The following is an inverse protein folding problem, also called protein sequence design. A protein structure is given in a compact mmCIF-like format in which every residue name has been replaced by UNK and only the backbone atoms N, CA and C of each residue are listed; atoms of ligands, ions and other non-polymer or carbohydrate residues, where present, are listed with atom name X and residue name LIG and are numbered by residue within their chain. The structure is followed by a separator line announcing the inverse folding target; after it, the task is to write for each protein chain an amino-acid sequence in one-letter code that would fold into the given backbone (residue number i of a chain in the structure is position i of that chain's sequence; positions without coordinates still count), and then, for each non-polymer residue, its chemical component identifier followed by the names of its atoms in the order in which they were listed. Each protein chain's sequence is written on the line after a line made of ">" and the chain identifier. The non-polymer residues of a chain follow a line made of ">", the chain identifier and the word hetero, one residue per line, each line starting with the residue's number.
data_IF_283548889361
#
_entry.id   IF_283548889361
#
_cell.length_a   1.000
_cell.length_b   1.000
_cell.length_c   1.000
_cell.angle_alpha   90.00
_cell.angle_beta   90.00
_cell.angle_gamma   90.00
#
_symmetry.space_group_name_H-M   'P 1'
#
loop_
_entity.id
_entity.type
_entity.pdbx_description
1 polymer ?
#
# COMPACT_ATOMS: atom_id res chain seq x y z
N UNK A 1 -2.45 -37.97 -1.38
CA UNK A 1 -1.79 -37.24 -2.25
C UNK A 1 0.07 -37.93 -2.58
N UNK A 2 -0.31 -38.50 -3.48
CA UNK A 2 1.02 -38.81 -4.37
C UNK A 2 2.82 -37.81 -4.28
N UNK A 3 3.82 -37.69 -3.70
CA UNK A 3 4.50 -37.05 -3.60
C UNK A 3 5.85 -37.01 -4.48
N UNK A 4 5.30 -36.11 -5.58
CA UNK A 4 6.41 -35.96 -6.67
C UNK A 4 5.89 -34.79 -7.59
N UNK A 5 4.78 -34.42 -7.63
CA UNK A 5 4.65 -33.11 -9.00
C UNK A 5 3.98 -31.90 -7.42
N UNK A 6 4.59 -30.58 -7.59
CA UNK A 6 3.93 -30.03 -7.00
C UNK A 6 2.51 -29.32 -7.86
N UNK A 7 1.96 -28.84 -6.13
CA UNK A 7 0.05 -28.19 -6.34
C UNK A 7 0.25 -27.43 -7.82
N UNK A 8 0.05 -27.44 -8.75
CA UNK A 8 -0.38 -26.37 -10.07
C UNK A 8 -1.29 -25.37 -9.81
N UNK A 9 -1.43 -24.32 -10.26
CA UNK A 9 -2.20 -23.40 -9.93
C UNK A 9 -3.95 -23.70 -10.37
N UNK A 10 -3.72 -24.20 -11.29
CA UNK A 10 -5.09 -24.48 -12.20
C UNK A 10 -5.87 -25.82 -11.54
N UNK A 11 -5.24 -27.03 -10.78
CA UNK A 11 -5.09 -28.17 -10.32
C UNK A 11 -5.83 -27.68 -8.57
N UNK A 12 -4.90 -26.86 -8.36
CA UNK A 12 -5.84 -26.25 -6.80
C UNK A 12 -7.12 -25.81 -6.98
N UNK A 13 -7.09 -24.52 -8.03
CA UNK A 13 -8.56 -23.94 -8.04
C UNK A 13 -9.38 -24.89 -8.02
N UNK A 14 -9.33 -26.00 -9.31
CA UNK A 14 -10.10 -27.18 -9.47
C UNK A 14 -10.62 -27.90 -8.38
N UNK A 15 -9.83 -28.07 -7.48
CA UNK A 15 -9.73 -29.06 -6.53
C UNK A 15 -10.30 -28.26 -5.08
N UNK A 16 -10.48 -26.56 -5.07
CA UNK A 16 -10.82 -26.32 -4.33
C UNK A 16 -12.34 -25.80 -4.61
N UNK A 17 -12.95 -25.47 -5.73
CA UNK A 17 -13.68 -25.19 -5.89
C UNK A 17 -15.14 -26.43 -5.88
N UNK A 18 -14.75 -27.95 -5.43
CA UNK A 18 -15.20 -28.99 -5.57
C UNK A 18 -15.46 -28.64 -3.80
N UNK A 19 -14.69 -28.21 -3.12
CA UNK A 19 -14.61 -28.70 -1.57
C UNK A 19 -15.85 -27.84 -1.11
N UNK A 20 -16.81 -27.80 -0.70
CA UNK A 20 -18.44 -27.84 0.20
C UNK A 20 -18.03 -26.26 1.19
N UNK A 21 -16.77 -26.55 1.79
CA UNK A 21 -16.70 -25.40 2.86
C UNK A 21 -16.08 -24.35 2.35
N UNK A 22 -15.39 -24.41 1.56
CA UNK A 22 -14.61 -23.21 0.48
C UNK A 22 -16.17 -21.90 -0.06
N UNK A 23 -16.18 -21.05 0.55
CA UNK A 23 -17.12 -20.16 0.25
C UNK A 23 -16.34 -19.32 -0.54
N UNK A 24 -15.51 -19.06 -0.62
CA UNK A 24 -15.00 -17.79 -1.31
C UNK A 24 -13.27 -18.51 -1.77
N UNK A 25 -12.65 -17.81 -3.03
CA UNK A 25 -11.41 -17.94 -3.58
C UNK A 25 -10.80 -16.79 -3.95
N UNK A 26 -10.02 -16.34 -3.21
CA UNK A 26 -9.77 -14.53 -3.92
C UNK A 26 -7.47 -14.74 -4.10
N UNK A 27 -7.76 -14.08 -5.57
CA UNK A 27 -6.31 -14.15 -6.32
C UNK A 27 -6.32 -12.87 -6.15
N UNK A 28 -4.85 -12.64 -5.09
CA UNK A 28 -3.81 -11.24 -5.21
C UNK A 28 -2.25 -11.59 -6.10
N UNK A 29 -1.70 -10.53 -5.81
CA UNK A 29 -0.83 -10.22 -6.25
C UNK A 29 -0.45 -10.34 -7.93
N UNK A 30 0.72 -10.73 -8.37
CA UNK A 30 1.10 -10.09 -9.82
C UNK A 30 -0.25 -10.75 -11.04
N UNK A 31 -1.10 -11.76 -10.70
CA UNK A 31 -1.84 -12.20 -11.52
C UNK A 31 -3.04 -11.39 -10.97
N UNK A 32 -3.39 -10.69 -10.33
CA UNK A 32 -4.29 -9.54 -10.04
C UNK A 32 -4.06 -8.56 -10.65
N UNK A 33 -2.99 -7.95 -11.31
CA UNK A 33 -2.86 -6.90 -11.61
C UNK A 33 -2.34 -6.95 -13.20
N UNK A 34 -3.72 -6.34 -14.48
CA UNK A 34 -3.42 -6.58 -15.48
C UNK A 34 -1.99 -6.01 -15.89
N UNK A 35 -1.21 -6.67 -16.72
CA UNK A 35 0.02 -6.21 -17.09
C UNK A 35 1.56 -6.76 -16.29
N UNK A 36 1.33 -6.84 -14.75
CA UNK A 36 2.59 -6.80 -13.78
C UNK A 36 3.26 -8.26 -13.96
N UNK A 37 2.53 -9.71 -14.62
CA UNK A 37 2.77 -11.23 -14.88
C UNK A 37 4.46 -10.99 -15.45
N UNK A 38 5.02 -11.73 -14.97
CA UNK A 38 6.61 -11.88 -15.08
C UNK A 38 6.57 -13.64 -15.23
N UNK A 39 7.56 -13.89 -15.62
CA UNK A 39 8.18 -15.27 -15.49
C UNK A 39 8.76 -15.97 -14.32
N UNK A 40 8.82 -15.27 -13.20
CA UNK A 40 9.03 -14.69 -11.85
C UNK A 40 7.66 -14.84 -11.01
N UNK A 41 6.61 -14.69 -11.95
CA UNK A 41 5.22 -14.74 -11.04
C UNK A 41 4.83 -15.57 -10.39
N UNK A 42 4.56 -16.09 -9.20
CA UNK A 42 3.51 -16.70 -8.70
C UNK A 42 2.33 -16.56 -8.31
N UNK A 43 1.18 -17.48 -8.15
CA UNK A 43 -0.17 -17.39 -7.65
C UNK A 43 -0.71 -17.35 -6.45
N UNK A 44 -0.48 -16.65 -5.49
CA UNK A 44 -1.20 -15.80 -4.38
C UNK A 44 -2.73 -16.01 -4.47
N UNK A 45 -2.99 -17.10 -3.98
CA UNK A 45 -4.45 -17.45 -3.53
C UNK A 45 -5.11 -17.51 -2.08
N UNK A 46 -6.09 -16.87 -1.70
CA UNK A 46 -6.56 -16.64 -0.51
C UNK A 46 -7.94 -18.27 -0.59
N UNK A 47 -7.92 -19.32 0.41
CA UNK A 47 -9.10 -19.71 0.07
C UNK A 47 -9.88 -19.34 1.83
N UNK A 48 -11.15 -19.31 1.37
CA UNK A 48 -11.99 -18.39 2.10
C UNK A 48 -12.83 -19.72 2.64
N UNK A 49 -12.61 -20.56 3.51
CA UNK A 49 -13.84 -21.20 4.57
C UNK A 49 -15.00 -20.73 5.28
N UNK A 50 -15.98 -21.51 5.22
CA UNK A 50 -17.07 -21.01 6.13
C UNK A 50 -16.97 -20.88 7.08
N UNK A 51 -17.27 -20.04 8.56
CA UNK A 51 -16.23 -20.19 9.79
C UNK A 51 -16.53 -21.38 10.76
N UNK A 52 -17.53 -22.43 10.83
CA UNK A 52 -17.70 -23.48 11.31
C UNK A 52 -17.56 -24.69 10.48
N UNK A 53 -16.94 -24.61 9.27
CA UNK A 53 -17.05 -25.99 8.15
C UNK A 53 -15.59 -26.51 8.47
N UNK A 54 -15.00 -27.85 8.54
CA UNK A 54 -14.08 -28.54 8.35
C UNK A 54 -13.45 -28.51 7.17
N UNK A 55 -12.01 -28.49 6.36
CA UNK A 55 -11.66 -28.75 5.21
C UNK A 55 -10.16 -29.09 5.60
N UNK A 56 -10.24 -30.30 4.71
CA UNK A 56 -8.83 -30.90 4.02
C UNK A 56 -7.65 -29.81 3.90
N UNK A 57 -8.08 -29.06 3.34
CA UNK A 57 -7.62 -27.91 2.94
C UNK A 57 -7.08 -27.03 3.93
N UNK A 58 -7.65 -27.15 4.99
CA UNK A 58 -6.79 -26.12 6.33
C UNK A 58 -5.04 -26.57 6.23
N UNK A 59 -5.23 -27.69 5.70
CA UNK A 59 -3.61 -28.37 6.15
C UNK A 59 -2.77 -28.29 4.93
N UNK A 60 -3.08 -26.86 3.84
CA UNK A 60 -2.35 -26.24 2.96
C UNK A 60 -2.08 -24.91 3.24
N UNK A 61 -2.87 -24.46 4.68
CA UNK A 61 -2.29 -23.20 4.84
C UNK A 61 -0.90 -22.53 5.27
N UNK A 62 -0.19 -22.04 4.16
CA UNK A 62 1.28 -21.48 4.51
C UNK A 62 1.98 -22.31 3.42
N UNK A 63 1.13 -23.00 2.19
CA UNK A 63 2.14 -23.69 1.48
C UNK A 63 2.72 -22.78 0.48
N UNK A 64 3.83 -23.14 0.40
CA UNK A 64 4.12 -22.11 -1.09
C UNK A 64 5.22 -22.69 -1.58
N UNK A 65 5.65 -22.24 -2.80
CA UNK A 65 6.02 -23.07 -4.22
C UNK A 65 6.63 -22.15 -4.99
N UNK A 66 7.14 -22.50 -5.83
CA UNK A 66 7.39 -21.59 -7.70
C UNK A 66 6.40 -21.14 -8.07
N UNK A 67 5.19 -21.62 -7.43
CA UNK A 67 4.31 -20.75 -8.74
C UNK A 67 3.05 -20.66 -8.02
N UNK A 68 2.37 -21.23 -6.64
CA UNK A 68 1.63 -21.02 -5.89
C UNK A 68 1.72 -20.83 -4.20
N UNK A 69 1.38 -20.03 -3.89
CA UNK A 69 1.31 -19.77 -2.59
C UNK A 69 0.20 -19.64 -1.95
N UNK A 70 -0.21 -20.36 -0.95
CA UNK A 70 -1.78 -20.75 -0.26
C UNK A 70 -1.52 -20.19 0.96
N UNK A 71 -2.81 -19.28 1.32
CA UNK A 71 -3.41 -18.65 2.51
C UNK A 71 -5.01 -19.31 2.94
N UNK A 72 -4.74 -20.07 4.02
CA UNK A 72 -6.27 -21.13 4.21
C UNK A 72 -7.01 -19.73 5.84
N UNK A 73 -8.11 -19.27 5.63
CA UNK A 73 -8.85 -18.83 6.51
C UNK A 73 -9.88 -18.42 6.36
N UNK A 74 -10.95 -18.03 7.63
CA UNK A 74 -12.21 -18.33 7.63
C UNK A 74 -12.87 -16.77 7.28
N UNK A 75 -14.12 -16.94 6.72
CA UNK A 75 -15.03 -15.32 6.81
C UNK A 75 -14.79 -14.66 7.39
N UNK A 76 -15.08 -14.50 8.96
CA UNK A 76 -14.86 -14.28 10.20
C UNK A 76 -13.36 -13.62 9.87
N UNK A 77 -12.17 -14.00 9.43
CA UNK A 77 -10.67 -13.75 9.80
C UNK A 77 -10.66 -13.13 8.41
N UNK A 78 -11.05 -13.22 7.11
CA UNK A 78 -10.65 -12.73 6.06
C UNK A 78 -11.49 -10.99 6.47
N UNK A 79 -12.52 -11.18 6.73
CA UNK A 79 -13.13 -9.86 7.27
C UNK A 79 -12.45 -9.22 8.10
N UNK A 80 -11.68 -9.01 8.94
CA UNK A 80 -10.31 -8.65 9.80
C UNK A 80 -9.08 -8.55 9.32
N UNK A 81 -8.73 -8.98 8.57
CA UNK A 81 -7.37 -8.97 7.48
C UNK A 81 -7.23 -7.59 7.17
N UNK A 82 -5.84 -6.81 7.59
CA UNK A 82 -6.10 -5.37 7.58
C UNK A 82 -4.64 -5.06 7.90
N UNK A 83 -3.99 -4.17 7.78
CA UNK A 83 -2.76 -3.37 7.86
C UNK A 83 -2.06 -3.91 6.45
N UNK A 84 -0.83 -4.15 6.33
CA UNK A 84 0.36 -3.91 4.98
C UNK A 84 -0.76 -5.33 3.72
N UNK A 85 -1.41 -6.11 4.80
CA UNK A 85 -2.47 -6.81 3.81
C UNK A 85 -3.26 -6.31 2.91
N UNK A 86 -3.69 -5.53 3.69
CA UNK A 86 -5.28 -4.48 3.12
C UNK A 86 -5.24 -3.87 1.27
N UNK A 87 -3.90 -3.26 1.20
CA UNK A 87 -3.97 -3.09 -0.16
C UNK A 87 -4.19 -4.18 -1.20
N UNK A 88 -3.29 -5.86 -1.03
CA UNK A 88 -3.45 -7.02 -1.75
C UNK A 88 -4.63 -7.12 -1.88
N UNK A 89 -5.50 -7.33 -1.10
CA UNK A 89 -6.95 -7.69 -0.60
C UNK A 89 -7.59 -6.54 -1.74
N UNK A 90 -7.70 -5.18 -1.39
CA UNK A 90 -8.29 -4.49 -2.57
C UNK A 90 -8.33 -4.62 -3.39
N UNK A 91 -7.45 -4.90 -4.48
CA UNK A 91 -6.65 -5.04 -5.30
C UNK A 91 -6.99 -6.85 -6.23
N UNK A 92 -7.03 -7.22 -5.33
CA UNK A 92 -7.25 -9.00 -5.71
C UNK A 92 -8.71 -9.27 -6.65
N UNK A 93 -8.96 -10.32 -7.57
CA UNK A 93 -9.49 -10.94 -8.05
C UNK A 93 -10.07 -12.10 -7.47
N UNK A 94 -11.97 -11.91 -7.08
CA UNK A 94 -12.38 -12.99 -6.72
C UNK A 94 -12.89 -13.90 -7.82
N UNK A 95 -12.17 -15.21 -7.44
CA UNK A 95 -12.30 -16.16 -8.32
C UNK A 95 -13.78 -17.39 -8.03
N UNK A 96 -13.79 -17.47 -6.94
CA UNK A 96 -15.13 -17.64 -6.82
C UNK A 96 -15.79 -17.06 -4.89
N UNK A 97 -17.20 -17.20 -5.72
CA UNK A 97 -18.11 -16.57 -4.00
C UNK A 97 -19.27 -17.21 -4.11
N UNK A 98 -19.25 -17.49 -3.09
CA UNK A 98 -20.55 -19.06 -2.94
C UNK A 98 -21.63 -17.99 -1.89
N UNK A 99 -21.13 -16.94 -1.41
CA UNK A 99 -22.00 -16.00 -0.23
C UNK A 99 -22.86 -14.99 -0.70
N UNK A 100 -23.22 -15.07 -2.30
CA UNK A 100 -24.32 -14.54 -3.06
C UNK A 100 -23.62 -12.92 -3.39
N UNK A 101 -22.48 -12.44 -3.48
CA UNK A 101 -21.02 -11.84 -3.46
C UNK A 101 -20.67 -11.27 -2.12
N UNK A 102 -20.56 -11.94 -1.05
CA UNK A 102 -20.46 -11.22 -0.15
C UNK A 102 -18.91 -11.46 0.16
N UNK A 103 -17.69 -12.31 -0.65
CA UNK A 103 -16.31 -12.47 -0.82
C UNK A 103 -16.04 -10.92 -1.72
N UNK A 104 -16.60 -10.87 -2.35
CA UNK A 104 -16.55 -9.52 -2.94
C UNK A 104 -16.85 -8.21 -2.71
N UNK A 105 -17.91 -8.16 -1.66
CA UNK A 105 -18.17 -7.16 -0.65
C UNK A 105 -16.99 -6.72 0.22
N UNK A 106 -16.79 -7.98 0.89
CA UNK A 106 -15.40 -7.89 1.22
C UNK A 106 -13.83 -7.19 1.20
N UNK A 107 -13.50 -7.86 0.17
CA UNK A 107 -12.43 -7.77 -0.88
C UNK A 107 -13.17 -6.27 -1.44
N UNK A 108 -14.34 -5.44 -1.59
CA UNK A 108 -14.00 -4.19 -1.87
C UNK A 108 -14.00 -2.87 -0.61
N UNK A 109 -14.57 -3.59 0.50
CA UNK A 109 -14.18 -3.36 1.79
C UNK A 109 -12.89 -2.60 1.85
N UNK A 110 -11.87 -3.78 1.52
CA UNK A 110 -10.39 -3.57 1.86
C UNK A 110 -9.77 -1.91 0.70
N UNK A 111 -10.52 -1.88 -0.08
CA UNK A 111 -10.52 -0.71 -0.98
C UNK A 111 -10.58 0.94 -0.53
N UNK A 112 -11.47 0.97 0.52
CA UNK A 112 -11.39 2.00 1.34
C UNK A 112 -11.17 1.98 2.82
N UNK A 113 -10.48 3.06 2.89
CA UNK A 113 -10.23 3.28 4.37
C UNK A 113 -11.76 4.38 4.93
N UNK A 114 -11.92 3.85 6.26
CA UNK A 114 -13.21 4.91 6.81
C UNK A 114 -12.62 6.26 7.06
N UNK A 115 -13.91 6.91 6.98
CA UNK A 115 -12.97 8.25 7.16
C UNK A 115 -12.55 8.99 8.77
N UNK A 116 -12.70 8.40 9.30
CA UNK A 116 -12.15 8.81 10.89
C UNK A 116 -10.76 7.81 10.68
N UNK A 117 -10.64 6.62 10.31
CA UNK A 117 -9.56 6.09 10.14
C UNK A 117 -8.39 6.89 9.26
N UNK A 118 -8.88 7.04 8.01
CA UNK A 118 -8.39 7.87 6.79
C UNK A 118 -7.46 9.63 7.76
N UNK A 119 -8.41 10.40 8.47
CA UNK A 119 -8.27 11.52 9.08
C UNK A 119 -7.02 10.95 10.20
N UNK A 120 -7.34 9.86 11.16
CA UNK A 120 -6.46 9.95 12.18
C UNK A 120 -4.78 9.21 11.44
N UNK A 121 -5.43 8.60 10.54
CA UNK A 121 -3.78 7.95 10.07
C UNK A 121 -2.93 9.35 8.89
N UNK A 122 -3.70 10.00 8.24
CA UNK A 122 -3.21 11.05 7.07
C UNK A 122 -2.37 12.11 8.85
N UNK A 123 -3.09 12.16 9.31
CA UNK A 123 -2.23 13.06 10.58
C UNK A 123 -1.27 12.55 10.97
N UNK A 124 -1.07 11.24 11.71
CA UNK A 124 0.27 10.44 11.70
C UNK A 124 1.11 10.46 10.76
N UNK A 125 0.79 10.22 9.66
CA UNK A 125 1.64 10.59 8.47
C UNK A 125 2.30 11.59 8.06
N UNK A 126 1.43 12.51 8.23
CA UNK A 126 1.61 13.93 8.11
C UNK A 126 2.98 14.68 8.79
N UNK A 127 2.67 13.97 9.75
CA UNK A 127 3.70 14.39 11.48
C UNK A 127 5.27 13.43 10.70
N UNK A 128 4.89 12.04 10.76
CA UNK A 128 6.08 11.31 10.15
C UNK A 128 6.97 11.96 8.99
N UNK A 129 6.36 12.41 7.95
CA UNK A 129 6.35 12.99 6.97
C UNK A 129 7.36 14.32 7.16
N UNK A 130 6.59 15.21 7.91
CA UNK A 130 7.30 16.57 8.52
C UNK A 130 8.41 16.19 9.40
N UNK A 131 8.29 15.27 10.42
CA UNK A 131 9.73 14.76 10.99
C UNK A 131 11.08 14.38 9.78
N UNK A 132 10.45 13.27 8.96
CA UNK A 132 11.82 12.90 8.22
C UNK A 132 12.40 14.02 7.48
N UNK A 133 11.39 14.53 6.52
CA UNK A 133 11.90 16.03 5.99
C UNK A 133 12.77 16.72 6.72
N UNK A 134 12.27 17.13 8.01
CA UNK A 134 13.15 18.65 8.88
C UNK A 134 14.48 17.97 8.97
N UNK A 135 14.61 16.53 9.66
CA UNK A 135 15.83 15.78 9.73
C UNK A 135 16.73 15.67 8.58
N UNK A 136 16.13 15.26 7.27
CA UNK A 136 16.83 15.70 6.32
C UNK A 136 17.73 16.74 5.97
N UNK A 137 16.73 17.75 5.72
CA UNK A 137 17.17 19.43 5.54
C UNK A 137 18.25 19.68 6.78
N UNK A 138 17.71 19.98 8.14
CA UNK A 138 18.55 19.56 9.39
C UNK A 138 20.31 19.12 8.96
N UNK A 139 20.19 17.73 8.67
CA UNK A 139 21.46 16.92 8.32
C UNK A 139 22.31 17.24 7.65
N UNK A 140 21.63 17.72 6.09
CA UNK A 140 22.17 18.66 4.88
C UNK A 140 22.59 19.88 5.18
N UNK A 141 21.75 20.55 5.97
CA UNK A 141 22.21 21.89 6.54
C UNK A 141 23.58 21.81 7.72
N UNK A 142 23.89 20.55 8.66
CA UNK A 142 24.83 20.62 9.36
C UNK A 142 25.76 19.75 8.79
N UNK A 143 25.77 19.60 7.48
CA UNK A 143 27.20 18.62 6.69
C UNK A 143 26.53 17.39 7.18
N UNK A 144 25.96 16.68 7.76
CA UNK A 144 25.95 15.27 7.43
C UNK A 144 24.97 14.69 6.72
N UNK A 145 25.50 14.75 5.30
CA UNK A 145 25.10 14.35 4.48
C UNK A 145 24.45 13.16 3.71
N UNK A 146 24.90 12.11 4.33
CA UNK A 146 24.63 10.47 4.21
C UNK A 146 23.37 10.78 5.18
N UNK A 147 23.56 10.99 6.24
CA UNK A 147 22.05 10.91 7.12
C UNK A 147 20.72 11.44 6.74
N UNK A 148 21.20 13.01 5.74
CA UNK A 148 20.43 13.93 5.58
C UNK A 148 19.62 13.05 4.21
N UNK A 149 20.28 12.06 3.41
CA UNK A 149 19.89 11.35 2.55
C UNK A 149 19.19 9.87 2.73
N UNK A 150 19.49 9.79 3.96
CA UNK A 150 18.89 8.51 4.61
C UNK A 150 17.24 9.05 5.07
N UNK A 151 17.37 10.25 5.62
CA UNK A 151 16.25 10.60 6.30
C UNK A 151 15.38 11.23 5.46
N UNK A 152 15.86 11.26 3.67
CA UNK A 152 14.88 11.78 2.60
C UNK A 152 14.34 11.24 1.97
N UNK A 153 14.75 9.83 1.68
CA UNK A 153 14.45 8.51 1.18
C UNK A 153 13.00 8.13 2.65
N UNK A 154 13.32 7.63 3.52
CA UNK A 154 12.54 8.27 4.45
C UNK A 154 11.07 8.32 4.73
N UNK A 155 11.51 9.39 3.70
CA UNK A 155 10.16 10.65 4.20
C UNK A 155 9.20 10.03 2.56
N UNK A 156 10.01 9.79 1.89
CA UNK A 156 8.82 9.15 0.32
C UNK A 156 8.18 8.20 1.10
N UNK A 157 8.45 7.42 2.07
CA UNK A 157 7.58 5.91 2.77
C UNK A 157 6.46 6.64 3.50
N UNK A 158 6.35 7.82 4.06
CA UNK A 158 5.52 8.42 5.05
C UNK A 158 4.40 9.54 3.70
N UNK A 159 5.37 10.10 2.95
CA UNK A 159 4.81 10.93 2.23
C UNK A 159 3.86 10.02 1.30
N UNK A 160 3.95 8.76 1.14
CA UNK A 160 3.05 8.38 0.02
C UNK A 160 1.86 7.74 0.77
N UNK A 161 2.11 7.40 2.60
CA UNK A 161 1.15 6.53 3.31
C UNK A 161 0.02 8.07 3.49
N UNK A 162 0.56 8.91 3.77
CA UNK A 162 -0.25 10.48 3.81
C UNK A 162 -0.97 10.51 2.68
N UNK A 163 -0.71 10.65 1.46
CA UNK A 163 -1.22 10.56 0.45
C UNK A 163 -2.21 9.82 -0.54
N UNK A 164 -2.07 8.67 0.16
CA UNK A 164 -3.49 7.16 0.07
C UNK A 164 -4.14 7.76 1.15
N UNK A 165 -4.08 7.81 2.34
CA UNK A 165 -4.62 8.15 3.62
C UNK A 165 -5.90 8.77 3.03
N UNK A 166 -5.09 10.41 2.61
CA UNK A 166 -6.18 11.31 2.34
C UNK A 166 -7.08 11.30 0.92
N UNK A 167 -6.86 9.96 0.50
CA UNK A 167 -7.45 9.83 -0.66
C UNK A 167 -8.23 8.24 0.14
N UNK A 168 -7.91 8.33 1.15
CA UNK A 168 -9.06 7.39 1.40
C UNK A 168 -8.86 5.83 1.40
N UNK A 169 -7.89 5.35 0.57
CA UNK A 169 -6.85 4.04 -0.40
C UNK A 169 -5.70 3.99 0.62
N UNK A 170 -5.95 2.61 0.51
CA UNK A 170 -4.43 1.87 1.37
C UNK A 170 -3.34 1.94 0.34
N UNK A 171 -2.15 2.41 0.66
CA UNK A 171 -1.16 2.69 -0.06
C UNK A 171 -0.39 1.19 -1.06
N UNK A 172 -0.14 1.29 -2.42
CA UNK A 172 0.42 -0.18 -2.86
C UNK A 172 1.58 -0.25 -2.47
N UNK A 173 1.75 -1.66 -2.66
CA UNK A 173 3.21 -1.84 -2.40
C UNK A 173 4.33 -1.20 -3.32
N UNK A 174 5.09 -0.73 -3.45
CA UNK A 174 5.98 -0.18 -4.15
C UNK A 174 6.26 -0.77 -5.94
N UNK A 175 6.21 -1.87 -6.08
CA UNK A 175 5.98 -2.65 -7.30
C UNK A 175 4.72 -2.53 -8.08
N UNK A 176 3.63 -1.92 -7.11
CA UNK A 176 2.58 -1.65 -7.97
C UNK A 176 1.97 -0.09 -7.91
N UNK A 177 3.17 0.70 -7.17
CA UNK A 177 2.97 2.24 -7.04
C UNK A 177 2.63 2.93 -8.09
N UNK A 178 3.10 2.41 -9.15
CA UNK A 178 3.21 3.14 -10.54
C UNK A 178 2.03 2.31 -11.36
N UNK A 179 1.53 1.61 -11.04
CA UNK A 179 0.60 0.75 -11.76
C UNK A 179 -0.75 1.48 -11.23
N UNK A 180 -0.72 1.83 -9.78
CA UNK A 180 -2.13 1.92 -9.19
C UNK A 180 -2.36 3.53 -9.72
N UNK A 181 -0.98 4.46 -9.79
CA UNK A 181 -1.50 5.64 -9.86
C UNK A 181 -1.57 6.23 -11.10
N UNK A 182 -1.36 5.36 -11.84
CA UNK A 182 -1.96 5.43 -13.99
C UNK A 182 -2.61 4.81 -13.60
N UNK A 183 -3.99 3.92 -13.16
CA UNK A 183 -5.24 3.44 -13.40
C UNK A 183 -6.60 3.99 -12.34
N UNK A 184 -5.44 4.48 -11.12
CA UNK A 184 -6.33 6.03 -10.08
C UNK A 184 -5.40 6.59 -9.75
N UNK A 185 -5.55 7.76 -10.25
CA UNK A 185 -4.41 9.15 -10.08
C UNK A 185 -4.98 9.34 -8.73
N UNK A 186 -3.96 10.02 -8.08
CA UNK A 186 -4.41 10.76 -6.86
C UNK A 186 -5.00 12.20 -6.96
N UNK A 187 -5.66 12.46 -6.38
CA UNK A 187 -6.63 14.12 -6.86
C UNK A 187 -5.42 15.04 -6.35
N UNK A 188 -5.32 15.96 -7.06
CA UNK A 188 -4.53 17.17 -6.96
C UNK A 188 -2.61 16.60 -7.45
N UNK A 189 -2.41 15.66 -7.73
CA UNK A 189 -1.10 14.94 -7.91
C UNK A 189 -1.04 14.58 -9.50
N UNK A 190 -0.52 15.21 -10.30
CA UNK A 190 0.11 14.79 -11.55
C UNK A 190 1.37 13.42 -11.52
N UNK A 191 0.83 12.44 -11.83
CA UNK A 191 1.27 11.06 -11.45
C UNK A 191 2.92 10.78 -11.92
N UNK A 192 3.43 11.31 -13.26
CA UNK A 192 4.61 10.93 -13.46
C UNK A 192 5.55 11.96 -13.01
N UNK A 193 4.87 13.36 -12.72
CA UNK A 193 5.71 14.34 -12.04
C UNK A 193 5.85 13.85 -10.11
N UNK A 194 4.76 13.55 -9.82
CA UNK A 194 5.03 12.44 -8.68
C UNK A 194 6.23 11.91 -8.29
N UNK A 195 6.01 11.10 -9.23
CA UNK A 195 6.77 9.49 -9.30
C UNK A 195 8.36 10.72 -9.66
N UNK A 196 8.61 10.96 -10.44
CA UNK A 196 9.82 11.59 -11.01
C UNK A 196 10.34 12.25 -9.21
N UNK A 197 9.81 13.19 -8.93
CA UNK A 197 10.31 13.64 -7.79
C UNK A 197 10.11 12.96 -6.86
N UNK A 198 9.51 11.84 -6.02
CA UNK A 198 10.23 11.15 -5.38
C UNK A 198 11.19 10.12 -5.43
N UNK A 199 11.01 9.82 -6.86
CA UNK A 199 12.56 8.87 -6.99
C UNK A 199 13.85 9.66 -7.12
N UNK A 200 13.61 11.01 -7.70
CA UNK A 200 14.72 11.98 -7.51
C UNK A 200 14.82 12.66 -5.93
N UNK A 201 14.21 13.02 -5.34
CA UNK A 201 14.54 12.83 -3.77
C UNK A 201 15.30 11.60 -2.95
N UNK A 202 14.60 10.14 -3.31
CA UNK A 202 14.98 8.90 -2.87
C UNK A 202 16.51 8.86 -3.38
N UNK A 203 16.57 9.47 -4.67
CA UNK A 203 17.85 8.47 -5.47
C UNK A 203 19.37 10.16 -4.28
N UNK A 204 18.61 11.35 -4.32
CA UNK A 204 19.82 12.51 -4.40
C UNK A 204 19.27 13.26 -2.47
N UNK A 205 18.71 12.65 -2.16
CA UNK A 205 18.00 13.95 -1.07
C UNK A 205 18.26 15.23 -1.44
N UNK A 206 18.21 15.93 -2.51
CA UNK A 206 18.15 17.04 -2.85
C UNK A 206 17.15 17.90 -2.19
N UNK A 207 17.68 19.17 -0.84
CA UNK A 207 16.88 19.60 -0.73
C UNK A 207 15.86 20.83 -0.68
N UNK A 208 16.36 21.35 -2.42
CA UNK A 208 15.32 22.22 -2.28
C UNK A 208 13.67 21.51 -3.19
N UNK A 209 13.77 20.52 -3.61
CA UNK A 209 12.63 19.52 -4.25
C UNK A 209 12.12 19.11 -3.42
N UNK A 210 12.94 18.87 -2.21
CA UNK A 210 12.37 18.01 -0.93
C UNK A 210 10.87 19.18 -0.63
N UNK A 211 11.64 20.78 -0.31
CA UNK A 211 11.19 21.98 0.34
C UNK A 211 9.43 22.43 -0.97
N UNK A 212 10.56 22.20 -2.69
CA UNK A 212 9.39 22.70 -3.60
C UNK A 212 8.28 21.51 -3.25
N UNK A 213 8.65 20.18 -2.75
CA UNK A 213 7.17 19.17 -2.57
C UNK A 213 6.54 19.41 -1.08
N UNK A 214 7.40 19.75 -0.34
CA UNK A 214 7.15 19.80 0.89
C UNK A 214 5.96 21.20 0.34
N UNK A 215 6.07 22.43 -0.13
CA UNK A 215 4.91 23.24 0.15
C UNK A 215 3.73 22.79 -0.47
N UNK A 216 3.66 22.00 -1.06
CA UNK A 216 2.55 21.03 -2.60
C UNK A 216 1.71 20.70 -1.04
N UNK A 217 2.64 19.77 -0.73
CA UNK A 217 1.81 18.98 0.88
C UNK A 217 1.32 19.48 1.58
N UNK A 218 1.69 20.72 2.11
CA UNK A 218 1.67 21.70 3.04
C UNK A 218 0.48 22.22 2.63
N UNK A 219 0.12 22.50 1.60
CA UNK A 219 -1.17 23.28 0.69
C UNK A 219 -2.33 22.82 1.05
N UNK A 220 -2.22 20.74 0.16
CA UNK A 220 -2.84 20.20 0.26
C UNK A 220 -3.58 19.77 1.63
N UNK A 221 -3.01 18.99 2.55
CA UNK A 221 -3.00 18.97 3.92
C UNK A 221 -3.66 20.10 4.89
N UNK A 222 -3.21 21.07 4.93
CA UNK A 222 -4.59 22.11 5.67
C UNK A 222 -5.94 22.62 4.87
N UNK A 223 -6.28 22.02 3.39
CA UNK A 223 -6.89 22.20 2.54
C UNK A 223 -8.16 21.22 2.99
N UNK A 224 -7.18 19.51 3.47
CA UNK A 224 -8.39 17.97 3.66
C UNK A 224 -8.10 18.85 5.63
N UNK A 225 -7.85 19.21 6.11
CA UNK A 225 -8.36 20.14 7.36
C UNK A 225 -7.27 19.51 8.39
N UNK A 226 -5.59 19.15 8.33
CA UNK A 226 -4.71 18.57 8.57
C UNK A 226 -3.46 19.82 9.08
N UNK A 227 -3.95 21.06 8.83
CA UNK A 227 -3.24 21.85 9.56
C UNK A 227 -2.68 22.27 10.59
N UNK A 228 -3.70 21.57 11.72
CA UNK A 228 -3.15 21.38 13.24
C UNK A 228 -1.87 20.80 13.28
N UNK A 229 -1.56 20.09 12.83
CA UNK A 229 -0.59 18.99 12.54
C UNK A 229 0.84 19.77 12.25
N UNK A 230 0.60 20.83 11.59
CA UNK A 230 1.98 21.42 10.79
C UNK A 230 1.90 22.79 11.32
N UNK A 231 0.68 22.88 11.89
CA UNK A 231 1.14 24.26 13.37
C UNK A 231 1.72 23.99 14.51
N UNK A 232 1.74 23.01 15.14
CA UNK A 232 2.35 22.11 15.81
C UNK A 232 4.12 22.09 15.96
N UNK A 233 4.54 22.38 14.34
CA UNK A 233 6.00 22.14 14.43
C UNK A 233 6.47 23.81 14.46
N UNK A 234 5.52 24.76 14.64
CA UNK A 234 5.83 26.48 14.95
C UNK A 234 7.15 26.82 14.13
N UNK A 235 8.23 27.27 14.63
CA UNK A 235 9.14 27.95 13.56
C UNK A 235 10.34 26.64 13.01
N UNK A 236 10.26 25.71 14.19
CA UNK A 236 10.67 24.51 13.33
C UNK A 236 10.21 24.09 11.27
N UNK A 237 8.80 24.85 11.16
CA UNK A 237 8.52 24.72 9.86
C UNK A 237 8.97 25.15 8.88
N UNK A 238 9.53 26.51 9.27
CA UNK A 238 10.03 27.36 8.53
C UNK A 238 11.14 27.16 7.54
N UNK A 239 12.50 25.69 8.38
CA UNK A 239 13.26 24.96 7.94
C UNK A 239 13.02 24.11 6.63
N UNK A 240 11.29 23.15 6.53
CA UNK A 240 11.02 22.94 5.39
C UNK A 240 10.09 23.47 4.46
N UNK A 241 10.06 24.32 4.31
CA UNK A 241 9.39 25.44 3.38
C UNK A 241 10.57 25.89 2.26
N UNK A 242 10.38 26.45 1.05
CA UNK A 242 10.85 27.06 0.13
C UNK A 242 11.95 28.09 0.94
N UNK A 243 12.88 28.64 0.78
CA UNK A 243 14.01 29.75 0.50
C UNK A 243 14.05 30.48 -0.78
N UNK A 244 14.60 31.78 -0.31
CA UNK A 244 14.20 32.82 -1.17
C UNK A 244 15.83 32.04 -2.47
N UNK A 245 16.64 31.00 -1.84
CA UNK A 245 17.84 30.38 -2.99
C UNK A 245 17.19 29.47 -3.63
N UNK A 246 16.30 28.73 -3.06
CA UNK A 246 15.57 27.63 -3.92
C UNK A 246 15.86 28.10 -5.33
N UNK A 247 15.72 27.41 -6.37
CA UNK A 247 15.31 27.58 -7.80
C UNK A 247 13.78 27.36 -7.82
N UNK A 248 13.33 28.12 -8.95
CA UNK A 248 11.67 28.45 -8.87
C UNK A 248 11.09 26.94 -9.42
#
# INVERSE_FOLDING_TARGET
>A
MNPGHPLTYEAFVALAATDPAVVGLVLKGSHAHDGMVTEHSDHDVYVVLADDEESDLSGLDGYRSAELDIVVTTVEQFRRLGDWERYAIARARVLLDRLDGGILEIVAAKGRLGMDEASRDAAGWLDAYANSLYRSVKNTRDGHLLAGRLDAADSVGFLLELLFAMDRRPRPYNKYLEWELERFPLPAWETRSLLDTIGSIAATGEVSMQRQLFAKVEAVAREAGHGPVLDAWDEDLVLMRPSLGDPA
#
